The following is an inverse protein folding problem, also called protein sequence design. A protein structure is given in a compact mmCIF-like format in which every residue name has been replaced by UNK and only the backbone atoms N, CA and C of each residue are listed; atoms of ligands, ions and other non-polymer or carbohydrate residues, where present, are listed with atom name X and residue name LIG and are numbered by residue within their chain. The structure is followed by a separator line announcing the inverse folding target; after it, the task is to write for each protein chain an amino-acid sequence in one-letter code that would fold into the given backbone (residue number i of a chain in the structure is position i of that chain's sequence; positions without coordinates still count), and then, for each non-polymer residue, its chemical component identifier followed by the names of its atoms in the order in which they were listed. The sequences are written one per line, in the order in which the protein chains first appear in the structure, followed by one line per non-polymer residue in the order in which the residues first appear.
data_IF_450294038024
#
_entry.id   IF_450294038024
#
_cell.length_a   1.000
_cell.length_b   1.000
_cell.length_c   1.000
_cell.angle_alpha   90.00
_cell.angle_beta   90.00
_cell.angle_gamma   90.00
#
_symmetry.space_group_name_H-M   'P 1'
#
loop_
_entity.id
_entity.type
_entity.pdbx_description
1 polymer ?
#
# COMPACT_ATOMS: atom_id res chain seq x y z
N UNK A 1 37.86 -19.42 -9.34
CA UNK A 1 37.84 -18.49 -7.67
C UNK A 1 36.72 -17.91 -7.65
N UNK A 2 35.90 -18.28 -7.04
CA UNK A 2 34.55 -17.47 -6.70
C UNK A 2 34.62 -16.28 -5.86
N UNK A 3 33.52 -15.41 -6.50
CA UNK A 3 33.51 -13.62 -6.01
C UNK A 3 32.21 -14.03 -5.03
N UNK A 4 32.38 -14.47 -4.04
CA UNK A 4 30.98 -14.04 -3.22
C UNK A 4 31.04 -12.50 -2.48
N UNK A 5 29.82 -12.16 -3.15
CA UNK A 5 29.52 -10.65 -2.97
C UNK A 5 28.62 -10.64 -1.75
N UNK A 6 28.91 -10.75 -0.71
CA UNK A 6 27.98 -10.82 0.95
C UNK A 6 27.42 -9.41 0.64
N UNK A 7 26.19 -9.71 0.68
CA UNK A 7 25.21 -7.97 0.77
C UNK A 7 25.10 -7.75 2.40
N UNK A 8 25.64 -6.59 2.51
CA UNK A 8 26.00 -6.07 3.71
C UNK A 8 23.90 -5.46 4.27
N UNK A 9 23.38 -6.38 4.96
CA UNK A 9 22.04 -6.05 5.83
C UNK A 9 22.50 -4.87 6.16
N UNK A 10 22.25 -3.43 5.88
CA UNK A 10 22.29 -2.55 6.42
C UNK A 10 21.34 -2.23 7.77
N UNK A 11 21.72 -1.92 9.03
CA UNK A 11 21.43 -1.94 9.78
C UNK A 11 19.74 -1.26 10.71
N UNK A 12 18.86 -1.61 10.97
CA UNK A 12 17.59 -1.11 10.43
C UNK A 12 17.15 -0.07 11.59
N UNK A 13 17.68 0.78 10.95
CA UNK A 13 17.78 1.76 11.77
C UNK A 13 15.80 2.17 12.76
N UNK A 14 16.15 1.98 14.13
CA UNK A 14 14.52 2.14 14.61
C UNK A 14 13.62 3.08 15.05
N UNK A 15 13.55 4.19 14.24
CA UNK A 15 12.61 5.14 13.36
C UNK A 15 12.50 5.09 12.50
N UNK A 16 12.39 4.34 11.77
CA UNK A 16 12.44 3.77 10.25
C UNK A 16 10.94 3.50 10.07
N UNK A 17 10.10 4.68 9.60
CA UNK A 17 8.89 4.93 9.50
C UNK A 17 8.67 4.02 8.30
N UNK A 18 7.71 2.57 8.57
CA UNK A 18 7.68 1.61 7.77
C UNK A 18 7.65 2.19 6.29
N UNK A 19 8.22 1.67 4.99
CA UNK A 19 8.56 2.11 3.52
C UNK A 19 7.35 2.56 3.19
N UNK A 20 6.77 3.70 2.90
CA UNK A 20 5.57 3.91 2.39
C UNK A 20 5.36 3.10 1.02
N UNK A 21 4.21 2.29 0.85
CA UNK A 21 4.21 1.62 -0.14
C UNK A 21 2.96 2.97 -1.25
N UNK A 22 4.09 3.47 -2.36
CA UNK A 22 3.30 4.60 -3.15
C UNK A 22 2.97 3.91 -4.53
N UNK A 23 2.11 3.64 -4.96
CA UNK A 23 1.35 3.63 -6.05
C UNK A 23 1.52 4.70 -7.19
N UNK A 24 1.97 4.46 -8.61
CA UNK A 24 2.00 5.40 -9.99
C UNK A 24 0.39 4.91 -10.18
N UNK A 25 -0.49 6.49 -10.57
CA UNK A 25 -1.48 5.97 -11.16
C UNK A 25 -1.17 7.00 -12.49
N UNK A 26 -1.96 6.47 -13.12
CA UNK A 26 -2.34 7.43 -14.99
C UNK A 26 -3.53 8.55 -14.12
N UNK A 27 -3.48 9.73 -14.76
CA UNK A 27 -4.41 10.88 -14.97
C UNK A 27 -5.89 10.21 -14.52
N UNK A 28 -6.53 8.90 -15.75
CA UNK A 28 -7.82 9.10 -15.30
C UNK A 28 -8.43 8.14 -14.20
N UNK A 29 -6.86 7.34 -13.92
CA UNK A 29 -7.41 6.42 -12.38
C UNK A 29 -7.19 7.40 -11.02
N UNK A 30 -6.55 9.00 -11.29
CA UNK A 30 -6.90 9.61 -10.31
C UNK A 30 -8.13 10.87 -10.43
N UNK A 31 -8.84 10.97 -11.12
CA UNK A 31 -9.91 11.60 -11.41
C UNK A 31 -10.81 10.71 -11.14
N UNK A 32 -10.88 9.22 -11.15
CA UNK A 32 -12.07 8.30 -10.67
C UNK A 32 -11.93 8.64 -9.51
N UNK A 33 -10.65 8.32 -8.99
CA UNK A 33 -10.64 8.30 -6.96
C UNK A 33 -10.91 10.09 -6.67
N UNK A 34 -10.59 11.12 -7.27
CA UNK A 34 -11.38 12.32 -7.00
C UNK A 34 -13.04 12.09 -6.89
N UNK A 35 -13.41 11.72 -8.12
CA UNK A 35 -14.91 11.59 -7.88
C UNK A 35 -15.50 10.79 -7.02
N UNK A 36 -14.75 9.55 -6.63
CA UNK A 36 -15.35 8.75 -5.55
C UNK A 36 -14.97 9.02 -4.21
N UNK A 37 -14.26 9.94 -3.84
CA UNK A 37 -14.35 10.80 -2.58
C UNK A 37 -14.85 11.91 -2.69
N UNK A 38 -15.46 12.77 -3.48
CA UNK A 38 -16.53 13.75 -3.64
C UNK A 38 -18.20 12.62 -3.15
N UNK A 39 -18.24 11.84 -3.87
CA UNK A 39 -19.25 10.68 -3.72
C UNK A 39 -19.37 10.25 -2.66
N UNK A 40 -18.82 9.23 -1.80
CA UNK A 40 -18.46 9.03 -0.73
C UNK A 40 -18.37 9.71 0.73
N UNK A 41 -18.14 11.00 0.59
CA UNK A 41 -17.58 12.36 1.18
C UNK A 41 -16.42 11.86 2.13
N UNK A 42 -15.62 11.11 1.49
CA UNK A 42 -14.18 10.30 2.30
C UNK A 42 -13.03 11.23 1.72
N UNK A 43 -11.60 10.98 2.00
CA UNK A 43 -10.74 11.56 1.73
C UNK A 43 -10.23 10.32 1.15
N UNK A 44 -9.31 10.95 -0.30
CA UNK A 44 -9.07 10.27 -1.48
C UNK A 44 -7.81 8.90 -0.81
N UNK A 45 -6.83 9.01 0.20
CA UNK A 45 -6.69 8.14 1.08
C UNK A 45 -7.06 7.00 1.49
N UNK A 46 -8.33 7.09 2.21
CA UNK A 46 -9.07 6.38 2.27
C UNK A 46 -9.81 5.68 1.36
N UNK A 47 -10.24 5.95 0.52
CA UNK A 47 -10.76 5.53 -0.65
C UNK A 47 -9.92 4.62 -1.22
N UNK A 48 -8.72 5.52 -1.41
CA UNK A 48 -7.36 4.35 -1.65
C UNK A 48 -7.54 3.19 -1.19
N UNK A 49 -7.51 3.27 0.37
CA UNK A 49 -7.04 2.32 1.24
C UNK A 49 -7.84 1.36 1.12
N UNK A 50 -9.50 1.40 0.90
CA UNK A 50 -10.63 0.39 0.90
C UNK A 50 -10.68 -0.02 -0.04
N UNK A 51 -10.43 0.61 -1.40
CA UNK A 51 -9.95 -0.19 -2.62
C UNK A 51 -8.55 -1.38 -2.67
N UNK A 52 -7.92 -1.09 -2.14
CA UNK A 52 -6.66 -1.54 -2.03
C UNK A 52 -7.02 -2.95 -1.02
N UNK A 53 -7.85 -2.75 0.33
CA UNK A 53 -8.13 -3.70 1.03
C UNK A 53 -9.08 -5.03 0.31
N UNK A 54 -9.78 -4.22 -0.52
CA UNK A 54 -11.04 -4.84 -1.01
C UNK A 54 -10.65 -5.86 -2.12
N UNK A 55 -9.44 -5.33 -2.78
CA UNK A 55 -8.94 -6.05 -4.22
C UNK A 55 -8.12 -7.18 -3.34
N UNK A 56 -7.00 -6.60 -2.44
CA UNK A 56 -6.41 -7.94 -1.23
C UNK A 56 -7.38 -9.24 -1.05
N UNK A 57 -8.69 -9.07 -0.41
CA UNK A 57 -9.77 -9.53 0.01
C UNK A 57 -9.50 -10.44 -1.18
N UNK A 58 -10.39 -10.05 -2.60
CA UNK A 58 -11.04 -10.86 -3.57
C UNK A 58 -9.85 -11.31 -4.46
N UNK A 59 -9.00 -11.36 -4.00
CA UNK A 59 -7.87 -12.04 -4.99
C UNK A 59 -6.59 -13.03 -4.00
N UNK A 60 -6.93 -13.06 -3.51
CA UNK A 60 -5.64 -13.28 -2.20
C UNK A 60 -6.43 -13.99 -0.71
N UNK A 61 -7.38 -13.32 -0.22
CA UNK A 61 -8.32 -13.75 0.83
C UNK A 61 -7.23 -13.29 2.13
N UNK A 62 -7.03 -12.19 1.49
CA UNK A 62 -6.69 -11.51 2.64
C UNK A 62 -7.06 -10.65 3.36
N UNK A 63 -7.36 -10.55 4.54
CA UNK A 63 -8.64 -9.14 5.60
C UNK A 63 -7.31 -8.69 6.28
N UNK A 64 -7.69 -7.07 6.08
CA UNK A 64 -6.97 -6.26 6.92
C UNK A 64 -8.17 -5.23 8.00
N UNK A 65 -7.58 -5.20 8.53
CA UNK A 65 -8.18 -4.06 10.19
C UNK A 65 -6.88 -3.25 10.73
N UNK A 66 -7.86 -2.12 10.29
CA UNK A 66 -6.54 -0.96 10.87
C UNK A 66 -5.49 -0.93 9.92
N UNK A 67 -3.92 -1.28 10.63
CA UNK A 67 -2.54 -1.58 9.80
C UNK A 67 -2.47 -3.18 10.13
N UNK A 68 -3.29 -3.98 10.29
CA UNK A 68 -2.96 -5.16 10.33
C UNK A 68 -3.60 -6.24 9.85
N UNK A 69 -3.34 -7.19 9.47
CA UNK A 69 -3.86 -8.59 8.57
C UNK A 69 -4.19 -9.33 9.78
N UNK A 70 -5.33 -9.94 10.06
CA UNK A 70 -5.77 -10.06 10.55
C UNK A 70 -6.50 -12.10 10.15
N UNK A 71 -6.34 -12.33 9.13
CA UNK A 71 -6.62 -13.58 8.72
C UNK A 71 -8.33 -13.83 9.21
#
# INVERSE_FOLDING_TARGET
MSKHTTNKTKPKNPNCISEQITFRHSESVKSKLVALSLEENMGIADISRQIFNEGLKARYNVIVRGNQVVE
#
